data_IF_260989190548
#
_entry.id   IF_260989190548
#
_cell.length_a   1.000
_cell.length_b   1.000
_cell.length_c   1.000
_cell.angle_alpha   90.00
_cell.angle_beta   90.00
_cell.angle_gamma   90.00
#
_symmetry.space_group_name_H-M   'P 1'
#
loop_
_entity.id
_entity.type
_entity.pdbx_description
1 polymer ?
#
# COMPACT_ATOMS: atom_id res chain seq x y z
N UNK A 1 26.84 -14.00 -21.40
CA UNK A 1 27.25 -14.95 -22.57
C UNK A 1 27.78 -16.56 -21.81
N UNK A 2 27.33 -17.27 -21.93
CA UNK A 2 27.94 -18.58 -21.12
C UNK A 2 28.36 -19.73 -22.26
N UNK A 3 29.67 -20.15 -22.42
CA UNK A 3 29.95 -20.66 -23.29
C UNK A 3 29.87 -22.26 -22.93
N UNK A 4 28.93 -23.08 -23.15
CA UNK A 4 28.91 -24.60 -22.85
C UNK A 4 29.37 -25.50 -23.89
N UNK A 5 30.47 -26.06 -24.01
CA UNK A 5 30.94 -26.75 -25.20
C UNK A 5 31.69 -26.81 -26.20
N UNK A 6 31.83 -25.34 -26.23
CA UNK A 6 32.37 -24.47 -27.41
C UNK A 6 31.40 -24.39 -28.92
N UNK A 7 29.64 -24.40 -28.38
CA UNK A 7 29.05 -23.78 -29.49
C UNK A 7 28.52 -22.97 -28.35
N UNK A 8 28.64 -21.70 -29.21
CA UNK A 8 27.83 -20.53 -29.00
C UNK A 8 26.57 -20.52 -28.98
N UNK A 9 26.04 -20.92 -27.49
CA UNK A 9 24.70 -20.71 -27.78
C UNK A 9 23.91 -19.57 -27.64
N UNK A 10 23.17 -18.92 -28.17
CA UNK A 10 22.53 -17.10 -28.24
C UNK A 10 21.45 -17.60 -27.06
N UNK A 11 22.29 -17.46 -25.91
CA UNK A 11 20.95 -16.93 -24.83
C UNK A 11 20.32 -15.99 -24.93
N UNK A 12 19.59 -15.72 -25.79
CA UNK A 12 18.52 -14.60 -26.13
C UNK A 12 17.91 -14.48 -25.20
N UNK A 13 18.30 -13.96 -23.72
CA UNK A 13 16.98 -13.57 -23.29
C UNK A 13 15.43 -13.29 -23.81
N UNK A 14 14.40 -13.79 -23.27
CA UNK A 14 13.54 -13.88 -24.76
C UNK A 14 13.30 -12.24 -24.31
N UNK A 15 13.30 -11.57 -25.45
CA UNK A 15 13.13 -10.25 -25.40
C UNK A 15 11.88 -9.91 -25.61
N UNK A 16 11.71 -8.77 -24.15
CA UNK A 16 10.57 -8.66 -24.18
C UNK A 16 9.60 -7.72 -25.30
N UNK A 17 10.20 -7.87 -26.46
CA UNK A 17 10.02 -7.41 -27.63
C UNK A 17 8.46 -7.44 -27.76
N UNK A 18 7.92 -5.90 -27.77
CA UNK A 18 6.95 -5.58 -28.17
C UNK A 18 6.07 -6.15 -29.41
N UNK A 19 5.81 -7.62 -29.56
CA UNK A 19 5.45 -8.45 -30.41
C UNK A 19 3.69 -8.18 -30.69
N UNK A 20 3.05 -7.50 -31.15
CA UNK A 20 1.91 -8.09 -32.08
C UNK A 20 0.31 -7.89 -31.62
N UNK A 21 0.48 -8.40 -30.18
CA UNK A 21 -1.21 -8.75 -29.08
C UNK A 21 -1.10 -7.94 -28.25
N UNK A 22 -1.45 -6.50 -28.41
CA UNK A 22 -1.89 -5.15 -26.87
C UNK A 22 -0.92 -4.92 -26.10
N UNK A 23 0.06 -4.54 -26.49
CA UNK A 23 1.09 -3.74 -25.20
C UNK A 23 0.09 -2.37 -24.62
N UNK A 24 -0.50 -1.90 -25.71
CA UNK A 24 -1.31 -1.00 -25.30
C UNK A 24 -2.37 -1.32 -24.30
N UNK A 25 -3.26 -2.39 -24.59
CA UNK A 25 -4.16 -2.87 -23.62
C UNK A 25 -3.90 -3.15 -22.52
N UNK A 26 -2.58 -3.95 -22.12
CA UNK A 26 -2.13 -4.33 -20.67
C UNK A 26 -1.69 -2.95 -20.09
N UNK A 27 -0.55 -2.30 -20.36
CA UNK A 27 -0.60 -0.78 -20.33
C UNK A 27 -1.39 -0.11 -19.99
N UNK A 28 -2.83 -0.03 -20.82
CA UNK A 28 -4.24 0.91 -20.46
C UNK A 28 -4.84 0.07 -19.05
N UNK A 29 -4.67 -1.39 -18.74
CA UNK A 29 -5.32 -2.09 -17.58
C UNK A 29 -3.96 -1.72 -16.11
N UNK A 30 -2.77 -2.06 -16.49
CA UNK A 30 -1.93 -1.39 -15.65
C UNK A 30 -2.09 -0.09 -14.90
N UNK A 31 -2.48 0.61 -16.03
CA UNK A 31 -2.33 2.29 -15.73
C UNK A 31 -3.94 2.61 -14.90
N UNK A 32 -4.57 1.99 -15.60
CA UNK A 32 -5.87 1.74 -14.47
C UNK A 32 -6.31 1.33 -13.15
N UNK A 33 -5.32 -0.03 -13.17
CA UNK A 33 -4.95 -0.48 -11.85
C UNK A 33 -4.37 0.45 -10.62
N UNK A 34 -3.23 1.14 -11.53
CA UNK A 34 -2.40 2.21 -10.93
C UNK A 34 -3.22 3.37 -9.88
N UNK A 35 -4.28 3.70 -10.67
CA UNK A 35 -5.09 4.87 -10.83
C UNK A 35 -6.62 4.37 -9.43
N UNK A 36 -6.74 3.17 -9.82
CA UNK A 36 -7.53 2.75 -8.94
C UNK A 36 -6.98 2.36 -7.33
N UNK A 37 -5.70 2.11 -7.49
CA UNK A 37 -4.76 1.89 -6.14
C UNK A 37 -4.98 2.99 -5.76
N UNK A 38 -3.84 4.21 -6.39
CA UNK A 38 -3.29 5.53 -6.43
C UNK A 38 -4.87 6.26 -5.39
N UNK A 39 -5.54 6.08 -6.41
CA UNK A 39 -6.56 6.78 -5.53
C UNK A 39 -7.56 6.13 -4.33
N UNK A 40 -7.55 5.04 -4.14
CA UNK A 40 -7.89 4.58 -3.12
C UNK A 40 -7.02 4.91 -1.97
N UNK A 41 -5.61 5.20 -2.07
CA UNK A 41 -4.82 5.31 -1.26
C UNK A 41 -5.12 6.52 -0.87
N UNK A 42 -5.15 7.91 -1.94
CA UNK A 42 -5.61 9.06 -1.60
C UNK A 42 -6.79 9.04 -1.08
N UNK A 43 -7.82 8.92 -0.92
CA UNK A 43 -9.35 8.96 -0.73
C UNK A 43 -9.04 8.61 1.22
N UNK A 44 -8.34 7.74 1.02
CA UNK A 44 -8.21 6.59 2.58
C UNK A 44 -7.20 7.86 3.57
N UNK A 45 -6.42 8.40 3.03
CA UNK A 45 -5.60 9.55 3.53
C UNK A 45 -6.44 10.80 3.57
N UNK A 46 -6.69 11.08 2.34
CA UNK A 46 -7.56 12.85 2.66
C UNK A 46 -8.72 12.68 3.67
N UNK A 47 -10.19 11.41 3.71
CA UNK A 47 -10.76 11.21 4.89
C UNK A 47 -9.87 10.81 6.05
N UNK A 48 -8.68 10.23 6.22
CA UNK A 48 -7.88 10.24 7.77
C UNK A 48 -7.71 12.06 8.17
N UNK A 49 -7.14 12.17 7.17
CA UNK A 49 -6.89 14.58 7.45
C UNK A 49 -7.92 15.08 8.00
N UNK A 50 -9.15 14.53 7.38
CA UNK A 50 -10.53 14.88 7.46
C UNK A 50 -10.56 14.64 8.46
N UNK A 51 -11.09 13.43 9.04
CA UNK A 51 -11.86 12.84 10.24
C UNK A 51 -11.13 13.28 11.49
N UNK A 52 -9.38 13.62 11.78
CA UNK A 52 -9.06 14.26 12.72
C UNK A 52 -8.43 15.74 12.93
N UNK A 53 -9.58 16.91 12.78
CA UNK A 53 -9.48 18.11 12.14
C UNK A 53 -9.11 18.82 13.88
N UNK A 54 -9.37 18.07 15.02
CA UNK A 54 -9.54 18.98 16.17
C UNK A 54 -7.39 18.63 16.48
N UNK A 55 -7.08 19.76 16.80
CA UNK A 55 -6.28 20.27 17.45
C UNK A 55 -6.02 20.07 18.88
N UNK A 56 -5.43 19.22 19.43
CA UNK A 56 -5.23 19.39 21.00
C UNK A 56 -3.42 20.04 21.22
N UNK A 57 -3.82 20.61 22.60
CA UNK A 57 -2.34 20.99 23.06
C UNK A 57 -2.17 20.90 24.99
N UNK A 58 -1.78 19.88 24.42
CA UNK A 58 -1.44 19.04 26.54
C UNK A 58 -0.12 20.36 27.13
N UNK A 59 -0.38 20.74 28.14
CA UNK A 59 0.19 21.34 29.25
C UNK A 59 0.56 20.74 30.34
N UNK A 60 1.89 20.73 30.72
CA UNK A 60 1.94 19.99 32.09
C UNK A 60 2.92 20.62 33.06
N UNK A 61 2.56 20.49 34.00
CA UNK A 61 3.43 21.64 35.19
C UNK A 61 4.68 21.32 35.35
N UNK A 62 6.15 21.93 34.89
CA UNK A 62 7.22 21.62 34.96
C UNK A 62 7.65 22.31 36.74
N UNK A 63 8.41 21.85 36.82
CA UNK A 63 8.91 22.12 38.42
C UNK A 63 9.55 23.23 38.59
N UNK A 64 8.94 24.74 39.10
CA UNK A 64 9.87 25.84 38.37
C UNK A 64 9.59 26.16 37.46
N UNK A 65 8.90 25.96 36.33
CA UNK A 65 9.15 26.72 35.18
C UNK A 65 7.42 26.94 35.13
N UNK A 66 6.19 26.45 35.88
CA UNK A 66 4.83 26.61 35.11
C UNK A 66 4.14 25.32 34.43
N UNK A 67 3.55 25.80 34.05
CA UNK A 67 2.77 24.86 32.97
C UNK A 67 2.98 25.59 31.29
N UNK A 68 4.00 24.14 31.05
CA UNK A 68 3.99 24.31 29.36
C UNK A 68 3.37 23.45 28.80
N UNK A 69 3.19 23.82 27.62
CA UNK A 69 2.90 22.93 26.39
C UNK A 69 4.10 21.56 26.19
N UNK A 70 4.15 20.56 26.53
CA UNK A 70 4.38 19.59 26.51
C UNK A 70 4.19 18.91 25.06
N UNK A 71 2.89 18.59 24.88
CA UNK A 71 2.45 17.72 24.09
C UNK A 71 1.35 18.44 22.81
N UNK A 72 1.44 17.94 21.34
CA UNK A 72 0.70 18.35 20.78
C UNK A 72 0.03 17.22 20.17
N UNK A 73 -1.26 17.13 19.82
CA UNK A 73 -1.95 15.72 19.20
C UNK A 73 -3.29 16.31 18.43
N UNK A 74 -3.77 15.50 16.81
CA UNK A 74 -4.84 15.53 16.83
C UNK A 74 -5.95 14.22 17.23
N UNK A 75 -7.19 15.38 17.48
CA UNK A 75 -8.37 14.01 17.67
C UNK A 75 -9.66 14.50 16.70
N UNK A 76 -10.53 13.22 16.75
CA UNK A 76 -11.62 13.14 16.21
C UNK A 76 -12.72 13.53 17.59
N UNK A 77 -13.81 13.84 16.86
CA UNK A 77 -14.91 14.28 17.43
C UNK A 77 -15.63 13.12 17.23
N UNK A 78 -16.36 12.02 18.57
CA UNK A 78 -17.24 11.05 19.03
C UNK A 78 -18.13 11.34 19.47
N UNK A 79 -19.39 11.29 19.32
CA UNK A 79 -20.32 11.04 19.60
C UNK A 79 -20.70 10.48 20.45
N UNK A 80 -21.05 10.03 21.94
CA UNK A 80 -21.36 8.71 22.52
C UNK A 80 -23.39 8.65 22.75
N UNK A 81 -24.23 7.89 22.09
CA UNK A 81 -25.42 7.86 22.05
C UNK A 81 -25.98 9.45 21.92
N UNK A 82 -26.80 9.33 22.48
CA UNK A 82 -28.23 9.93 21.59
C UNK A 82 -27.90 11.58 23.04
N UNK A 83 -27.35 11.30 23.94
CA UNK A 83 -27.28 12.83 24.61
C UNK A 83 -26.27 14.00 24.48
N UNK A 84 -25.63 14.12 23.29
CA UNK A 84 -25.20 15.01 23.09
C UNK A 84 -23.62 14.92 23.66
N UNK A 85 -23.60 13.95 24.56
CA UNK A 85 -22.09 13.91 25.35
C UNK A 85 -20.93 13.78 23.85
N UNK A 86 -19.86 14.19 24.28
CA UNK A 86 -19.01 14.46 23.05
C UNK A 86 -17.40 13.64 23.34
N UNK A 87 -16.54 13.04 23.12
CA UNK A 87 -15.57 12.43 23.62
C UNK A 87 -14.82 12.66 22.20
N UNK A 88 -13.33 13.00 22.55
CA UNK A 88 -12.25 13.53 21.57
C UNK A 88 -11.42 12.24 22.19
N UNK A 89 -11.27 11.54 20.69
CA UNK A 89 -10.52 10.32 19.96
C UNK A 89 -8.67 11.02 19.74
N UNK A 90 -7.76 10.74 20.66
CA UNK A 90 -6.68 11.41 20.65
C UNK A 90 -5.99 10.25 19.57
N UNK A 91 -5.22 11.01 18.10
CA UNK A 91 -4.62 10.12 17.02
C UNK A 91 -3.21 9.46 17.76
N UNK A 92 -2.42 9.86 18.16
CA UNK A 92 -0.72 9.69 18.80
C UNK A 92 -1.25 8.54 19.84
N UNK A 93 -1.89 8.86 20.79
CA UNK A 93 -2.06 8.06 22.61
C UNK A 93 -2.65 6.80 21.88
N UNK A 94 -4.11 7.23 21.06
CA UNK A 94 -5.29 6.55 21.05
C UNK A 94 -5.84 6.22 22.33
N UNK A 95 -6.11 7.14 22.77
CA UNK A 95 -7.45 7.42 23.80
C UNK A 95 -8.13 8.08 24.19
N UNK A 96 -9.10 7.79 24.72
CA UNK A 96 -10.53 8.46 24.75
C UNK A 96 -10.49 9.91 25.58
N UNK A 97 -10.92 11.08 25.23
CA UNK A 97 -10.88 12.14 27.18
C UNK A 97 -12.04 12.37 26.84
N UNK A 98 -12.79 13.15 27.73
CA UNK A 98 -14.15 14.10 27.29
C UNK A 98 -14.06 15.10 26.60
N UNK A 99 -14.49 15.89 25.82
CA UNK A 99 -14.49 16.90 24.90
C UNK A 99 -15.10 18.09 26.08
N UNK A 100 -15.41 17.73 27.23
CA UNK A 100 -16.09 19.17 28.18
C UNK A 100 -14.78 20.48 28.53
N UNK A 101 -15.64 21.29 28.46
CA UNK A 101 -15.04 22.15 28.50
C UNK A 101 -15.40 23.52 27.08
N UNK A 102 -14.06 24.35 27.47
CA UNK A 102 -14.84 25.92 26.31
C UNK A 102 -13.33 25.67 25.04
N UNK A 103 -13.70 25.99 23.86
CA UNK A 103 -12.95 25.76 22.79
C UNK A 103 -11.80 26.74 23.10
N UNK A 104 -10.36 26.89 23.06
CA UNK A 104 -9.14 27.49 22.40
C UNK A 104 -9.41 28.42 21.63
N UNK A 105 -10.27 28.14 20.83
CA UNK A 105 -9.69 28.55 19.16
C UNK A 105 -10.52 27.84 18.36
N UNK A 106 -10.91 27.99 16.95
CA UNK A 106 -11.69 26.98 16.02
C UNK A 106 -10.74 26.08 15.91
N UNK A 107 -11.27 24.61 16.23
CA UNK A 107 -10.91 23.20 16.35
C UNK A 107 -10.02 22.89 17.47
N UNK A 108 -10.14 24.18 18.42
CA UNK A 108 -8.39 23.75 19.44
C UNK A 108 -9.05 23.76 20.40
N UNK A 109 -8.12 22.63 21.32
CA UNK A 109 -8.92 22.24 22.73
C UNK A 109 -7.30 22.09 23.46
N UNK A 110 -7.49 22.87 24.41
CA UNK A 110 -6.62 22.95 25.54
C UNK A 110 -6.91 22.12 26.85
N UNK A 111 -5.43 21.17 27.16
CA UNK A 111 -5.86 20.28 28.46
C UNK A 111 -4.44 20.46 29.21
N UNK A 112 -4.35 20.70 30.70
CA UNK A 112 -3.39 20.67 31.81
C UNK A 112 -3.87 19.09 31.98
N UNK A 113 -2.58 18.68 32.19
CA UNK A 113 -2.25 17.48 33.42
C UNK A 113 -2.20 17.91 34.68
N UNK A 114 -2.82 17.47 35.13
CA UNK A 114 -2.91 17.84 37.03
C UNK A 114 -1.69 16.70 37.52
N UNK A 115 -1.24 17.08 38.96
CA UNK A 115 -0.63 16.35 39.95
C UNK A 115 -0.80 14.80 40.09
N UNK A 116 -2.17 14.88 39.60
CA UNK A 116 -2.69 13.42 39.71
C UNK A 116 -2.84 12.47 38.50
N UNK A 117 -2.22 13.22 37.53
CA UNK A 117 -1.98 12.54 35.99
C UNK A 117 -3.30 12.67 35.35
N UNK A 118 -4.80 13.57 35.99
CA UNK A 118 -5.48 13.55 35.01
C UNK A 118 -5.99 14.84 34.34
N UNK A 119 -6.48 14.56 33.05
CA UNK A 119 -6.43 15.74 31.87
C UNK A 119 -7.67 16.77 32.25
N UNK A 120 -7.42 17.91 32.21
CA UNK A 120 -8.32 18.99 32.82
C UNK A 120 -8.33 20.02 31.79
N UNK A 121 -9.29 20.27 30.94
CA UNK A 121 -10.10 21.56 30.05
C UNK A 121 -9.93 22.73 30.74
N UNK A 122 -8.56 23.00 30.03
CA UNK A 122 -8.30 24.41 30.72
C UNK A 122 -8.12 26.01 29.58
N UNK A 123 -8.53 27.14 30.04
CA UNK A 123 -8.94 28.23 29.10
C UNK A 123 -7.28 29.38 29.57
N UNK A 124 -7.08 30.10 28.75
CA UNK A 124 -5.52 30.89 28.64
C UNK A 124 -5.77 31.80 30.43
N UNK A 125 -7.22 32.05 30.60
CA UNK A 125 -7.31 33.06 31.68
C UNK A 125 -7.34 32.45 33.36
N UNK A 126 -7.21 30.71 33.03
CA UNK A 126 -7.30 29.53 33.87
C UNK A 126 -5.56 29.29 34.32
N UNK A 127 -5.14 29.47 33.63
CA UNK A 127 -3.44 29.10 33.63
C UNK A 127 -2.78 30.51 34.00
N UNK A 128 -3.38 31.67 33.84
CA UNK A 128 -2.92 32.91 34.24
C UNK A 128 -3.47 33.30 35.94
N UNK A 129 -4.60 32.50 36.28
CA UNK A 129 -5.51 33.00 37.74
C UNK A 129 -4.22 33.12 38.64
N UNK A 130 -2.98 32.28 38.91
CA UNK A 130 -2.40 32.34 39.84
C UNK A 130 -1.22 31.01 39.30
N UNK A 131 -0.19 30.94 39.11
CA UNK A 131 0.83 30.53 38.70
C UNK A 131 1.74 28.79 39.63
N UNK A 132 0.57 29.20 40.65
CA UNK A 132 0.50 27.76 41.83
C UNK A 132 -0.67 27.21 42.27
N UNK A 133 -1.44 27.99 41.23
CA UNK A 133 -3.16 27.13 42.24
C UNK A 133 -4.10 27.01 40.90
N UNK A 134 -4.43 26.42 40.15
CA UNK A 134 -5.38 26.03 39.45
C UNK A 134 -6.84 25.03 40.43
N UNK A 135 -7.64 25.86 40.65
CA UNK A 135 -8.67 25.92 41.52
C UNK A 135 -9.14 24.80 41.20
N UNK A 136 -8.65 23.72 40.67
CA UNK A 136 -9.66 22.56 40.38
C UNK A 136 -10.09 21.87 41.87
N UNK A 137 -10.96 22.10 41.99
CA UNK A 137 -11.49 21.48 43.36
C UNK A 137 -10.72 19.71 42.75
N UNK A 138 -10.16 18.63 43.74
CA UNK A 138 -10.07 17.68 43.30
C UNK A 138 -11.45 16.92 43.28
N UNK A 139 -11.61 16.01 42.21
CA UNK A 139 -13.18 15.37 42.12
C UNK A 139 -12.86 13.53 42.76
N UNK A 140 -14.11 13.77 43.28
CA UNK A 140 -14.05 13.05 44.17
C UNK A 140 -13.78 11.86 44.05
N UNK A 141 -13.07 10.80 44.72
CA UNK A 141 -12.39 9.04 44.55
C UNK A 141 -12.91 8.71 43.72
N UNK A 142 -14.56 8.34 44.36
CA UNK A 142 -15.94 7.59 43.89
C UNK A 142 -15.75 8.15 42.82
N UNK A 143 -15.65 9.52 42.30
CA UNK A 143 -16.28 9.70 40.97
C UNK A 143 -15.07 9.71 39.81
N UNK A 144 -14.20 9.52 40.50
CA UNK A 144 -12.88 9.00 39.61
C UNK A 144 -13.04 7.85 38.84
N UNK A 145 -13.66 6.62 40.32
CA UNK A 145 -13.82 5.35 39.84
C UNK A 145 -14.85 4.92 38.80
N UNK A 146 -15.79 5.84 39.40
CA UNK A 146 -17.25 6.38 38.16
C UNK A 146 -16.34 6.29 36.68
N UNK A 147 -15.72 7.54 36.86
CA UNK A 147 -14.96 7.44 35.62
C UNK A 147 -14.34 6.71 34.76
N UNK A 148 -13.30 6.27 35.22
CA UNK A 148 -13.24 4.52 34.78
C UNK A 148 -13.69 3.71 34.19
N UNK A 149 -14.86 3.24 35.06
CA UNK A 149 -15.35 2.31 34.79
C UNK A 149 -16.30 2.81 33.53
N UNK A 150 -16.78 3.68 33.48
CA UNK A 150 -17.61 4.60 32.35
C UNK A 150 -16.83 4.39 31.17
N UNK A 151 -15.24 4.48 31.26
CA UNK A 151 -14.36 5.14 29.86
C UNK A 151 -14.25 3.22 29.79
N UNK A 152 -14.15 2.05 30.35
CA UNK A 152 -13.90 1.19 29.72
C UNK A 152 -15.20 0.36 29.45
N UNK A 153 -16.17 0.71 30.25
CA UNK A 153 -17.51 0.05 29.66
C UNK A 153 -17.81 0.90 27.88
N UNK A 154 -17.46 1.97 27.99
CA UNK A 154 -17.41 2.40 26.28
C UNK A 154 -16.20 2.21 25.73
N UNK A 155 -15.05 1.58 25.93
CA UNK A 155 -14.20 1.41 25.47
C UNK A 155 -14.60 0.11 24.84
N UNK A 156 -15.23 -0.93 25.68
CA UNK A 156 -15.49 -2.07 25.35
C UNK A 156 -17.11 -2.26 24.47
N UNK A 157 -17.69 -1.13 24.43
CA UNK A 157 -19.02 -1.38 23.83
C UNK A 157 -18.62 -0.35 22.67
N UNK A 158 -17.98 0.32 22.26
CA UNK A 158 -17.68 1.27 21.04
C UNK A 158 -16.42 1.26 20.44
N UNK A 159 -15.56 0.29 21.00
CA UNK A 159 -14.54 -0.03 20.45
C UNK A 159 -14.85 -1.63 19.70
N UNK A 160 -16.08 -1.86 19.41
CA UNK A 160 -16.17 -2.66 18.81
C UNK A 160 -15.39 -3.09 17.48
N UNK A 161 -14.66 -4.01 17.42
CA UNK A 161 -13.27 -3.44 16.17
C UNK A 161 -14.41 -3.18 14.52
N UNK A 162 -13.81 -2.25 13.74
CA UNK A 162 -14.80 -2.37 13.11
C UNK A 162 -14.80 -3.48 11.87
N UNK A 163 -15.92 -3.57 11.53
CA UNK A 163 -15.70 -5.30 10.24
C UNK A 163 -14.73 -5.22 9.34
N UNK A 164 -14.28 -3.66 8.96
CA UNK A 164 -13.48 -3.80 8.71
C UNK A 164 -11.94 -4.01 9.05
N UNK A 165 -11.64 -3.93 10.65
CA UNK A 165 -10.55 -4.14 11.06
C UNK A 165 -10.59 -5.61 11.62
N UNK A 166 -11.79 -6.23 11.77
CA UNK A 166 -11.59 -7.83 11.81
C UNK A 166 -11.52 -8.87 10.73
N UNK A 167 -11.96 -7.97 9.63
CA UNK A 167 -12.30 -9.17 8.25
C UNK A 167 -11.74 -7.95 7.07
N UNK A 168 -10.79 -7.22 8.02
CA UNK A 168 -10.26 -6.14 6.75
C UNK A 168 -9.17 -7.07 5.78
N UNK A 169 -8.20 -7.98 6.71
CA UNK A 169 -7.14 -8.77 6.48
C UNK A 169 -7.52 -10.03 5.32
N UNK A 170 -8.31 -10.36 5.62
CA UNK A 170 -9.01 -11.52 5.31
C UNK A 170 -10.08 -10.82 3.74
N UNK A 171 -10.22 -9.55 3.73
CA UNK A 171 -10.69 -9.54 2.08
C UNK A 171 -9.33 -8.81 1.70
N UNK A 172 -8.88 -8.08 1.97
CA UNK A 172 -7.27 -7.92 1.40
C UNK A 172 -6.10 -9.34 1.29
N UNK A 173 -6.68 -10.41 1.67
CA UNK A 173 -5.92 -11.53 1.01
C UNK A 173 -6.98 -12.35 -0.14
N UNK A 174 -8.30 -12.19 0.26
CA UNK A 174 -9.37 -12.42 -1.20
C UNK A 174 -9.29 -11.42 -2.34
N UNK A 175 -9.06 -10.47 -2.30
CA UNK A 175 -8.40 -10.18 -3.26
C UNK A 175 -7.00 -9.85 -3.69
N UNK A 176 -6.06 -10.21 -3.09
CA UNK A 176 -5.33 -10.62 -3.44
C UNK A 176 -4.84 -11.97 -4.40
N UNK A 177 -5.65 -12.75 -3.70
CA UNK A 177 -6.01 -14.12 -4.33
C UNK A 177 -6.41 -14.20 -5.99
N UNK A 178 -7.40 -13.03 -6.08
CA UNK A 178 -8.43 -13.02 -7.24
C UNK A 178 -7.34 -12.06 -8.06
N UNK A 179 -6.41 -10.99 -7.54
CA UNK A 179 -5.85 -10.56 -8.68
C UNK A 179 -4.74 -11.31 -8.96
N UNK A 180 -3.92 -12.12 -8.01
CA UNK A 180 -3.19 -13.34 -8.73
C UNK A 180 -3.45 -14.07 -9.37
N UNK A 181 -4.72 -14.65 -8.99
CA UNK A 181 -5.36 -15.85 -10.28
C UNK A 181 -5.79 -15.02 -11.78
N UNK A 182 -6.04 -13.48 -11.88
CA UNK A 182 -6.04 -12.52 -12.91
C UNK A 182 -4.83 -12.91 -14.12
N UNK A 183 -3.98 -12.41 -12.69
CA UNK A 183 -2.50 -12.39 -13.73
C UNK A 183 -2.05 -13.86 -13.85
N UNK A 184 -2.36 -15.23 -13.30
CA UNK A 184 -1.92 -16.58 -13.86
C UNK A 184 -2.69 -16.71 -15.16
N UNK A 185 -4.18 -16.10 -15.54
CA UNK A 185 -4.69 -16.25 -16.55
C UNK A 185 -4.28 -15.75 -17.69
N UNK A 186 -3.83 -14.51 -17.77
CA UNK A 186 -3.15 -13.80 -18.38
C UNK A 186 -1.65 -14.30 -19.09
N UNK A 187 -0.86 -14.52 -17.64
CA UNK A 187 0.33 -15.73 -17.86
C UNK A 187 -0.04 -16.67 -18.88
N UNK A 188 -1.11 -17.78 -18.51
CA UNK A 188 -1.17 -19.11 -19.20
C UNK A 188 -1.54 -18.65 -20.88
N UNK A 189 -2.83 -17.37 -21.19
CA UNK A 189 -2.93 -17.16 -22.60
C UNK A 189 -1.41 -16.36 -23.23
N UNK A 190 -0.81 -15.57 -22.58
CA UNK A 190 0.54 -15.37 -23.48
C UNK A 190 1.32 -16.40 -23.32
N UNK A 191 1.52 -17.42 -22.79
CA UNK A 191 2.12 -18.40 -22.89
C UNK A 191 1.77 -19.55 -24.29
N UNK A 192 0.47 -19.47 -24.63
CA UNK A 192 -0.08 -19.95 -25.53
C UNK A 192 -0.07 -19.11 -26.89
N UNK A 193 0.47 -17.82 -26.68
CA UNK A 193 0.44 -17.27 -28.00
C UNK A 193 2.18 -17.38 -28.06
N UNK A 194 2.96 -17.32 -27.15
CA UNK A 194 4.33 -17.43 -27.24
C UNK A 194 5.00 -18.89 -28.22
N UNK A 195 3.98 -20.04 -27.76
CA UNK A 195 4.07 -21.39 -28.51
C UNK A 195 3.87 -21.32 -29.72
N UNK A 196 2.59 -20.57 -29.68
CA UNK A 196 2.37 -20.46 -31.33
C UNK A 196 3.39 -19.45 -32.21
N UNK A 197 3.67 -18.98 -31.55
CA UNK A 197 4.78 -17.99 -32.60
C UNK A 197 6.66 -18.73 -32.76
N UNK A 198 6.65 -19.78 -31.15
CA UNK A 198 7.86 -20.36 -30.94
C UNK A 198 7.57 -21.71 -32.50
N UNK A 199 6.31 -22.22 -32.51
CA UNK A 199 5.97 -23.36 -33.48
C UNK A 199 6.49 -22.66 -34.92
N UNK A 200 5.98 -21.59 -35.05
CA UNK A 200 6.41 -20.88 -36.55
C UNK A 200 7.58 -20.09 -36.72
N UNK A 201 8.46 -20.13 -35.56
CA UNK A 201 10.15 -20.01 -35.95
C UNK A 201 10.68 -21.50 -36.16
N UNK A 202 10.15 -22.17 -35.17
CA UNK A 202 10.78 -24.05 -35.68
C UNK A 202 10.02 -24.60 -37.58
N UNK A 203 9.07 -24.36 -37.44
CA UNK A 203 8.77 -24.29 -38.89
C UNK A 203 8.96 -23.47 -39.80
N UNK A 204 10.02 -22.32 -39.51
CA UNK A 204 10.37 -21.65 -40.50
C UNK A 204 12.00 -22.12 -40.72
N UNK A 205 12.72 -22.65 -39.68
CA UNK A 205 13.98 -22.91 -39.46
C UNK A 205 14.33 -24.17 -39.93
N UNK A 206 13.23 -25.10 -39.78
CA UNK A 206 12.54 -26.76 -40.58
C UNK A 206 12.89 -26.32 -42.31
N UNK A 207 12.55 -25.37 -43.16
CA UNK A 207 12.47 -25.09 -44.20
C UNK A 207 13.64 -24.51 -44.81
N UNK A 208 14.84 -23.56 -43.64
CA UNK A 208 15.84 -22.97 -43.76
C UNK A 208 16.90 -24.20 -44.16
N UNK A 209 16.17 -25.09 -43.10
CA UNK A 209 17.61 -26.46 -43.38
C UNK A 209 17.27 -27.42 -44.35
N UNK A 210 15.46 -27.78 -44.66
CA UNK A 210 15.73 -28.18 -45.95
C UNK A 210 16.05 -27.45 -47.30
N UNK A 211 15.84 -26.73 -47.31
CA UNK A 211 16.54 -25.51 -48.80
C UNK A 211 18.31 -25.72 -48.56
N UNK A 212 18.38 -25.87 -47.53
CA UNK A 212 20.58 -25.86 -46.95
C UNK A 212 20.81 -27.34 -48.00
N UNK A 213 20.15 -28.17 -47.08
CA UNK A 213 20.17 -29.78 -47.92
C UNK A 213 20.02 -30.15 -49.17
N UNK A 214 18.98 -29.37 -50.05
CA UNK A 214 18.75 -28.89 -51.22
C UNK A 214 19.81 -28.66 -52.54
N UNK A 215 20.41 -27.40 -51.33
CA UNK A 215 21.79 -26.95 -52.18
C UNK A 215 22.91 -27.82 -51.84
N UNK A 216 22.84 -28.81 -50.51
CA UNK A 216 24.20 -28.83 -50.73
C UNK A 216 24.14 -30.67 -51.76
N UNK A 217 22.96 -31.29 -51.81
CA UNK A 217 22.81 -32.35 -53.01
C UNK A 217 23.00 -31.69 -54.06
N UNK A 218 22.43 -30.43 -54.80
CA UNK A 218 22.26 -29.91 -55.87
C UNK A 218 24.47 -29.63 -56.11
N UNK A 219 24.63 -28.87 -55.31
CA UNK A 219 26.36 -28.79 -55.27
C UNK A 219 26.77 -30.21 -55.07
N UNK A 220 26.94 -31.17 -54.54
CA UNK A 220 27.38 -32.65 -54.83
C UNK A 220 27.45 -33.35 -56.20
N UNK A 221 26.05 -33.10 -56.52
CA UNK A 221 25.68 -33.31 -58.14
C UNK A 221 26.52 -32.49 -59.08
N UNK A 222 26.89 -31.40 -58.66
CA UNK A 222 27.54 -30.48 -60.04
C UNK A 222 29.19 -31.55 -59.93
N UNK A 223 29.79 -31.55 -58.20
CA UNK A 223 30.69 -32.14 -58.10
C UNK A 223 31.22 -33.68 -59.09
N UNK A 224 30.27 -34.59 -58.24
CA UNK A 224 30.45 -35.59 -58.77
C UNK A 224 29.91 -35.85 -60.56
N UNK A 225 29.47 -34.99 -60.57
CA UNK A 225 28.84 -35.23 -62.34
C UNK A 225 29.58 -34.50 -63.11
N UNK A 226 30.41 -33.31 -62.57
CA UNK A 226 31.75 -32.72 -63.77
C UNK A 226 33.33 -33.61 -63.54
N UNK A 227 33.03 -34.27 -63.09
CA UNK A 227 34.62 -35.26 -63.21
C UNK A 227 34.81 -36.04 -64.04
N UNK A 228 33.79 -36.17 -65.32
CA UNK A 228 33.47 -37.49 -65.94
C UNK A 228 34.13 -37.06 -67.60
N UNK A 229 34.05 -35.92 -67.98
CA UNK A 229 34.44 -35.89 -69.06
C UNK A 229 35.72 -34.60 -69.60
N UNK A 230 36.28 -35.52 -70.57
CA UNK A 230 38.22 -34.88 -71.00
C UNK A 230 38.95 -35.08 -69.61
N UNK A 231 39.48 -36.29 -69.58
CA UNK A 231 41.09 -36.19 -70.03
C UNK A 231 41.14 -36.66 -71.52
N UNK A 232 41.80 -36.04 -72.00
CA UNK A 232 42.06 -36.10 -73.26
C UNK A 232 43.59 -36.78 -73.22
N UNK A 233 43.74 -37.87 -73.52
CA UNK A 233 45.41 -38.16 -73.47
C UNK A 233 46.28 -37.89 -74.20
N UNK A 234 46.99 -36.58 -73.74
CA UNK A 234 48.29 -36.20 -74.66
C UNK A 234 49.40 -37.19 -75.00
N UNK A 235 49.47 -37.58 -76.28
CA UNK A 235 50.71 -38.20 -76.64
C UNK A 235 51.87 -37.54 -75.99
#
# INVERSE_FOLDING_TARGET
MATVLGEEIPIDLPSFGGGGVNSTVLLLVLLIFLIAVGGGIAIYFMRRLKIFNKKIVVFENISGKGYQPVYKDRARLVKLGDGGEELLYLRKKKLYRAAYGRKMGVNTYWFAIGQDGYWYNCVLGDVDAKMGMLDIEPIDRDMRYMHVAIRKNIQDRYRKPNVFEKYGTYIMSGIFIIVMGVMMYFLINKIGDINAGSQASILAAEKVVKASESLVSSLSNICTGGGSSSMIPVG
#
